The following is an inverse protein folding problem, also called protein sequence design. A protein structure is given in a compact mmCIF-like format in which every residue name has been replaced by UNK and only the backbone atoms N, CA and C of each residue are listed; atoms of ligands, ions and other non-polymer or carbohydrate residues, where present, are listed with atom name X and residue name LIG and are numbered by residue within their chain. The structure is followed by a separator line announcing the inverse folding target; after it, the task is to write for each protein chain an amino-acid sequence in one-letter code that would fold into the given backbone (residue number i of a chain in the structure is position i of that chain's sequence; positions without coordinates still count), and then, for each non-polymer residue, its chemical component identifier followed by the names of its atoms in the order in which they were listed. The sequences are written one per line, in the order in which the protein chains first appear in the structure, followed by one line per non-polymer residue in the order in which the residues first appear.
data_IF_743297360046
#
_entry.id   IF_743297360046
#
_cell.length_a   1.000
_cell.length_b   1.000
_cell.length_c   1.000
_cell.angle_alpha   90.00
_cell.angle_beta   90.00
_cell.angle_gamma   90.00
#
_symmetry.space_group_name_H-M   'P 1'
#
loop_
_entity.id
_entity.type
_entity.pdbx_description
1 polymer ?
#
# COMPACT_ATOMS: atom_id res chain seq x y z
N UNK A 1 -20.27 -1.45 11.59
CA UNK A 1 -19.09 -1.25 12.27
C UNK A 1 -18.49 -0.59 11.43
N UNK A 2 -17.23 0.16 11.44
CA UNK A 2 -16.14 0.56 10.37
C UNK A 2 -15.19 -0.70 10.01
N UNK A 3 -14.99 -0.69 8.69
CA UNK A 3 -13.64 -1.47 8.87
C UNK A 3 -12.32 -1.51 9.11
N UNK A 4 -11.11 -2.33 9.29
CA UNK A 4 -9.89 -1.88 9.41
C UNK A 4 -9.41 -2.16 8.06
N UNK A 5 -8.56 -1.35 7.42
CA UNK A 5 -7.74 -1.58 6.41
C UNK A 5 -6.09 -1.60 6.80
N UNK A 6 -5.68 -2.43 5.77
CA UNK A 6 -3.81 -2.58 5.52
C UNK A 6 -4.01 -2.22 4.54
N UNK A 7 -2.90 -0.92 3.87
CA UNK A 7 -2.44 -0.67 2.68
C UNK A 7 -1.11 -1.13 2.86
N UNK A 8 -0.37 -2.12 2.00
CA UNK A 8 0.69 -2.20 1.60
C UNK A 8 1.12 -2.03 0.16
N UNK A 9 2.24 -0.69 0.41
CA UNK A 9 3.00 -0.29 -0.69
C UNK A 9 4.41 -0.75 -1.24
N UNK A 10 4.18 -1.34 -1.96
CA UNK A 10 5.74 -2.33 -2.75
C UNK A 10 6.36 -1.96 -3.39
N UNK A 11 7.18 -0.82 -2.92
CA UNK A 11 7.75 0.65 -3.75
C UNK A 11 8.61 0.00 -4.69
N UNK A 12 8.45 0.48 -5.96
CA UNK A 12 9.02 0.25 -7.30
C UNK A 12 8.45 -1.11 -8.08
N UNK A 13 7.16 -1.29 -7.81
CA UNK A 13 7.07 -2.89 -7.92
C UNK A 13 5.88 -2.43 -9.33
N UNK A 14 6.69 -2.94 -10.85
CA UNK A 14 6.07 -2.92 -11.93
C UNK A 14 4.58 -3.91 -12.16
N UNK A 15 3.58 -3.36 -12.62
CA UNK A 15 2.69 -4.19 -12.83
C UNK A 15 2.66 -5.72 -13.80
N UNK A 16 3.76 -5.59 -14.56
CA UNK A 16 3.77 -6.95 -15.66
C UNK A 16 4.64 -7.91 -15.11
N UNK A 17 5.71 -7.46 -13.83
CA UNK A 17 6.24 -8.28 -12.89
C UNK A 17 5.40 -8.35 -11.90
N UNK A 18 4.76 -7.72 -11.00
CA UNK A 18 3.40 -8.54 -10.16
C UNK A 18 2.83 -9.86 -10.84
N UNK A 19 1.77 -9.27 -12.31
CA UNK A 19 1.31 -10.52 -12.74
C UNK A 19 2.20 -12.12 -12.78
N UNK A 20 3.22 -11.74 -13.16
CA UNK A 20 4.28 -12.88 -13.16
C UNK A 20 4.95 -13.58 -12.28
N UNK A 21 5.15 -12.58 -11.31
CA UNK A 21 6.68 -13.45 -10.24
C UNK A 21 5.74 -13.44 -9.09
N UNK A 22 4.10 -12.56 -8.36
CA UNK A 22 3.96 -12.50 -7.30
C UNK A 22 2.67 -13.87 -6.75
N UNK A 23 3.55 -15.35 -6.64
CA UNK A 23 2.38 -16.39 -7.41
C UNK A 23 1.69 -16.60 -6.28
N UNK A 24 1.36 -16.37 -5.15
CA UNK A 24 0.41 -16.65 -4.23
C UNK A 24 -0.80 -15.97 -4.34
N UNK A 25 -0.71 -13.90 -4.53
CA UNK A 25 -1.72 -13.41 -4.83
C UNK A 25 -1.76 -13.46 -6.01
N UNK A 26 -1.72 -14.37 -7.43
CA UNK A 26 -2.30 -14.75 -8.58
C UNK A 26 -2.75 -15.71 -8.12
N UNK A 27 -2.34 -17.27 -7.21
CA UNK A 27 -3.05 -18.24 -6.92
C UNK A 27 -4.77 -17.27 -5.95
N UNK A 28 -4.89 -16.76 -5.32
CA UNK A 28 -5.92 -16.19 -5.06
C UNK A 28 -7.07 -15.38 -6.01
N UNK A 29 -6.53 -14.64 -7.49
CA UNK A 29 -6.71 -14.56 -8.30
C UNK A 29 -7.80 -15.74 -8.57
N UNK A 30 -7.13 -17.02 -9.01
CA UNK A 30 -7.56 -18.05 -9.62
C UNK A 30 -8.85 -18.77 -9.08
N UNK A 31 -8.45 -18.56 -7.51
CA UNK A 31 -9.30 -19.25 -6.74
C UNK A 31 -10.59 -17.84 -6.79
N UNK A 32 -10.48 -17.01 -6.81
CA UNK A 32 -11.64 -16.12 -6.63
C UNK A 32 -12.43 -16.40 -8.17
N UNK A 33 -11.76 -16.55 -8.96
CA UNK A 33 -12.31 -16.63 -10.41
C UNK A 33 -13.11 -17.49 -10.85
N UNK A 34 -12.41 -19.08 -10.09
CA UNK A 34 -13.13 -20.35 -9.60
C UNK A 34 -14.75 -20.18 -8.70
N UNK A 35 -14.47 -19.34 -8.51
CA UNK A 35 -15.97 -19.31 -6.56
C UNK A 35 -16.85 -18.61 -7.73
N UNK A 36 -16.50 -17.23 -8.36
CA UNK A 36 -17.51 -16.65 -9.56
C UNK A 36 -18.34 -17.98 -10.46
N UNK A 37 -17.28 -18.42 -10.98
CA UNK A 37 -18.14 -19.26 -12.35
C UNK A 37 -18.64 -20.60 -11.67
N UNK A 38 -18.53 -20.89 -10.46
CA UNK A 38 -19.27 -22.10 -9.51
C UNK A 38 -20.58 -21.23 -9.28
N UNK A 39 -21.03 -20.57 -9.56
CA UNK A 39 -21.92 -20.16 -8.95
C UNK A 39 -23.11 -20.01 -7.77
N UNK A 40 -21.90 -19.90 -6.35
CA UNK A 40 -22.05 -19.57 -5.40
C UNK A 40 -23.05 -20.73 -4.37
N UNK A 41 -23.31 -22.01 -4.69
CA UNK A 41 -23.59 -22.60 -4.22
C UNK A 41 -22.96 -23.06 -2.69
N UNK A 42 -22.07 -22.39 -2.90
CA UNK A 42 -21.34 -22.81 -1.39
C UNK A 42 -21.43 -21.54 -0.67
N UNK A 43 -22.22 -21.49 0.70
CA UNK A 43 -22.79 -20.63 1.61
C UNK A 43 -21.38 -19.51 1.57
N UNK A 44 -22.33 -18.54 1.41
CA UNK A 44 -21.53 -16.65 1.17
C UNK A 44 -20.86 -16.73 2.99
N UNK A 45 -21.18 -17.33 3.72
CA UNK A 45 -20.76 -17.63 5.04
C UNK A 45 -19.68 -17.93 5.65
N UNK A 46 -18.94 -18.64 4.72
CA UNK A 46 -17.64 -19.73 4.61
C UNK A 46 -16.61 -18.75 4.72
N UNK A 47 -15.14 -18.55 5.73
CA UNK A 47 -14.22 -17.81 6.10
C UNK A 47 -13.35 -18.17 4.50
N UNK A 48 -13.42 -18.81 3.84
CA UNK A 48 -13.02 -18.92 2.84
C UNK A 48 -13.24 -17.99 1.56
N UNK A 49 -14.27 -17.61 1.82
CA UNK A 49 -14.76 -16.29 1.29
C UNK A 49 -14.52 -14.97 0.96
N UNK A 50 -13.69 -14.58 2.09
CA UNK A 50 -13.21 -13.71 2.79
C UNK A 50 -11.94 -13.22 2.02
N UNK A 51 -11.09 -14.67 1.58
CA UNK A 51 -10.08 -13.82 0.98
C UNK A 51 -9.88 -13.76 -0.77
N UNK A 52 -11.51 -13.61 -0.95
CA UNK A 52 -11.62 -12.90 -2.54
C UNK A 52 -10.68 -12.02 -3.09
N UNK A 53 -10.02 -11.87 -4.12
CA UNK A 53 -9.00 -10.85 -4.41
C UNK A 53 -9.40 -10.53 -5.63
N UNK A 54 -8.55 -9.39 -6.26
CA UNK A 54 -8.88 -8.72 -7.70
C UNK A 54 -7.53 -7.94 -7.93
N UNK A 55 -7.11 -8.02 -9.23
CA UNK A 55 -6.00 -7.16 -9.87
C UNK A 55 -6.44 -6.32 -10.66
N UNK A 56 -6.17 -5.15 -10.35
CA UNK A 56 -6.56 -3.60 -11.33
C UNK A 56 -4.88 -3.47 -12.01
N UNK A 57 -5.08 -3.21 -13.28
CA UNK A 57 -4.35 -2.12 -13.30
C UNK A 57 -4.10 -0.88 -12.80
N UNK A 58 -3.08 -0.11 -12.49
CA UNK A 58 -3.51 1.26 -12.14
C UNK A 58 -1.84 1.79 -12.92
N UNK A 59 -2.32 3.43 -13.36
CA UNK A 59 -1.14 4.25 -13.99
C UNK A 59 -0.54 5.23 -12.05
N UNK A 60 0.53 5.20 -12.04
CA UNK A 60 0.55 6.17 -11.10
C UNK A 60 0.77 7.68 -11.74
N UNK A 61 0.58 8.58 -10.75
CA UNK A 61 0.50 9.93 -10.60
C UNK A 61 2.28 10.37 -11.27
N UNK A 62 2.65 11.61 -11.43
CA UNK A 62 3.79 12.27 -11.82
C UNK A 62 4.25 12.79 -11.47
N UNK A 63 5.64 12.99 -11.19
CA UNK A 63 6.37 12.67 -11.58
C UNK A 63 6.12 11.34 -10.50
N UNK A 64 7.17 10.13 -11.72
CA UNK A 64 6.56 8.73 -10.87
C UNK A 64 7.79 8.57 -9.99
N UNK A 65 8.15 9.56 -9.17
CA UNK A 65 9.31 8.98 -7.96
C UNK A 65 8.88 8.83 -6.26
N UNK A 66 9.47 8.26 -6.05
CA UNK A 66 8.67 7.73 -4.43
C UNK A 66 8.03 8.47 -3.40
N UNK A 67 8.95 9.69 -3.02
CA UNK A 67 8.18 10.66 -2.00
C UNK A 67 6.92 11.06 -2.80
N UNK A 68 7.22 11.92 -4.08
CA UNK A 68 5.74 12.43 -4.67
C UNK A 68 4.90 11.43 -4.29
N UNK A 69 5.09 10.38 -4.78
CA UNK A 69 4.04 9.31 -4.80
C UNK A 69 3.59 8.50 -3.52
N UNK A 70 4.16 8.64 -2.62
CA UNK A 70 4.05 8.63 -0.93
C UNK A 70 2.71 9.30 -0.42
N UNK A 71 2.90 10.65 -0.89
CA UNK A 71 1.71 11.96 -0.78
C UNK A 71 1.01 11.74 -1.35
N UNK A 72 1.00 11.21 -3.23
CA UNK A 72 -0.52 11.54 -3.83
C UNK A 72 -0.80 10.14 -3.57
N UNK A 73 -0.60 8.97 -3.09
CA UNK A 73 -1.40 7.28 -2.59
C UNK A 73 -1.75 8.12 -1.28
N UNK A 74 -1.15 8.82 -0.42
CA UNK A 74 -1.90 9.00 0.95
C UNK A 74 -2.63 10.41 1.38
N UNK A 75 -2.53 10.85 0.66
CA UNK A 75 -3.33 12.33 0.15
C UNK A 75 -4.39 12.79 -0.92
N UNK A 76 -4.65 11.90 -2.03
CA UNK A 76 -5.18 11.57 -3.30
C UNK A 76 -4.64 12.98 -4.01
N UNK A 77 -3.78 14.05 -3.44
CA UNK A 77 -3.53 15.10 -4.48
C UNK A 77 -2.35 14.94 -4.97
N UNK A 78 -2.38 15.41 -6.53
CA UNK A 78 -1.11 15.04 -7.41
C UNK A 78 0.23 15.65 -7.27
N UNK A 79 1.40 15.26 -7.10
CA UNK A 79 2.43 15.57 -7.03
C UNK A 79 2.73 17.73 -7.47
N UNK A 80 2.32 17.67 -8.43
CA UNK A 80 2.61 18.90 -8.98
C UNK A 80 1.50 19.91 -8.10
N UNK A 81 0.88 19.61 -7.64
CA UNK A 81 -0.45 20.56 -7.02
C UNK A 81 0.02 20.14 -5.03
N UNK A 82 0.82 18.92 -4.94
CA UNK A 82 0.93 18.76 -3.44
C UNK A 82 2.16 20.13 -3.09
N UNK A 83 2.97 20.15 -4.35
CA UNK A 83 4.48 20.92 -4.16
C UNK A 83 5.23 19.99 -3.49
N UNK A 84 5.39 18.80 -3.63
CA UNK A 84 6.30 17.27 -3.38
C UNK A 84 6.53 16.97 -4.73
N UNK A 85 7.18 17.43 -5.39
CA UNK A 85 7.71 16.84 -6.94
C UNK A 85 8.77 16.19 -7.04
N UNK A 86 9.39 16.31 -5.96
CA UNK A 86 10.97 14.97 -5.95
C UNK A 86 11.05 15.27 -4.75
N UNK A 87 11.90 13.67 -4.93
CA UNK A 87 12.68 13.10 -3.35
C UNK A 87 13.45 14.16 -2.49
N UNK A 88 14.07 15.09 -2.73
CA UNK A 88 14.57 16.49 -1.83
C UNK A 88 13.94 17.21 -1.11
N UNK A 89 12.67 17.30 -1.50
CA UNK A 89 11.66 17.57 -0.53
C UNK A 89 11.18 17.65 0.55
N UNK A 90 11.94 17.53 1.75
CA UNK A 90 11.89 17.50 3.64
C UNK A 90 11.17 18.48 3.79
N UNK A 91 9.81 18.05 4.23
CA UNK A 91 8.76 18.68 4.89
C UNK A 91 7.73 17.98 5.43
N UNK A 92 6.71 18.63 6.10
CA UNK A 92 5.74 17.83 6.14
C UNK A 92 4.44 18.14 5.29
N UNK A 93 3.74 17.17 4.99
CA UNK A 93 2.54 17.32 3.93
C UNK A 93 1.94 18.86 4.55
N UNK A 94 0.99 19.34 3.86
CA UNK A 94 0.19 20.46 3.47
C UNK A 94 -1.66 20.37 3.86
N UNK A 95 -1.57 18.90 3.20
CA UNK A 95 -2.81 18.01 3.13
C UNK A 95 -3.36 17.16 3.70
N UNK A 96 -4.51 16.69 4.21
CA UNK A 96 -5.16 15.67 5.04
C UNK A 96 -4.79 14.64 4.06
N UNK A 97 -4.14 14.31 4.88
CA UNK A 97 -3.92 12.08 4.24
C UNK A 97 -4.38 11.13 5.08
N UNK A 98 -4.79 10.33 5.04
CA UNK A 98 -5.34 8.83 5.12
C UNK A 98 -5.24 9.01 7.04
N UNK A 99 -3.55 9.32 7.14
CA UNK A 99 -3.56 9.47 9.01
C UNK A 99 -4.42 10.17 9.36
N UNK A 100 -4.10 12.00 9.18
CA UNK A 100 -4.58 12.92 9.85
C UNK A 100 -6.35 12.72 9.87
N UNK A 101 -6.62 12.08 8.55
CA UNK A 101 -8.37 12.14 8.81
C UNK A 101 -8.72 10.99 9.67
N UNK A 102 -8.17 9.58 9.94
CA UNK A 102 -8.58 8.89 10.65
C UNK A 102 -8.35 9.12 12.40
N UNK A 103 -7.00 9.93 12.41
CA UNK A 103 -6.73 10.69 13.57
C UNK A 103 -7.56 11.34 14.21
N UNK A 104 -7.89 12.37 13.66
CA UNK A 104 -9.26 13.46 13.90
C UNK A 104 -10.33 12.61 13.80
N UNK A 105 -10.44 11.76 13.74
CA UNK A 105 -12.20 10.78 14.27
C UNK A 105 -11.87 9.80 14.65
N UNK A 106 -10.81 10.03 15.82
CA UNK A 106 -10.64 8.79 16.80
C UNK A 106 -10.35 7.20 16.41
N UNK A 107 -9.96 7.22 15.24
CA UNK A 107 -9.07 6.32 14.78
C UNK A 107 -7.66 6.13 15.27
N UNK A 108 -7.24 4.62 15.14
CA UNK A 108 -6.21 4.01 16.09
C UNK A 108 -5.27 4.05 14.61
N UNK A 109 -4.02 4.38 14.36
CA UNK A 109 -3.20 4.61 12.65
C UNK A 109 -1.77 3.79 13.24
N UNK A 110 -1.33 3.31 12.41
CA UNK A 110 0.00 2.68 12.72
C UNK A 110 0.79 2.79 11.14
N UNK A 111 2.14 2.68 10.87
CA UNK A 111 2.80 1.99 10.35
C UNK A 111 4.42 1.65 10.47
N UNK A 112 4.61 0.93 9.40
CA UNK A 112 5.64 0.01 9.25
C UNK A 112 6.27 0.46 7.58
N UNK A 113 7.15 1.94 7.82
CA UNK A 113 7.57 2.43 6.62
C UNK A 113 8.96 3.08 6.54
N UNK A 114 9.36 3.34 5.60
CA UNK A 114 10.55 4.20 4.89
C UNK A 114 10.04 5.55 6.24
N UNK A 115 11.43 6.01 6.22
CA UNK A 115 11.44 7.28 7.11
C UNK A 115 10.49 8.71 6.90
N UNK A 116 10.79 8.76 5.34
CA UNK A 116 10.24 9.65 4.67
C UNK A 116 8.65 9.38 5.09
N UNK A 117 8.23 8.32 5.12
CA UNK A 117 6.71 8.72 5.53
C UNK A 117 6.61 9.43 6.93
N UNK A 118 7.40 8.91 8.21
CA UNK A 118 7.49 10.02 9.16
C UNK A 118 7.73 11.23 8.95
N UNK A 119 8.46 11.85 7.82
CA UNK A 119 9.02 13.15 7.44
C UNK A 119 7.46 13.58 6.89
N UNK A 120 6.99 13.17 5.94
CA UNK A 120 5.66 13.71 5.40
C UNK A 120 4.06 13.80 7.00
N UNK A 121 4.49 12.94 7.47
CA UNK A 121 2.58 13.04 8.64
C UNK A 121 3.05 13.26 9.75
N UNK A 122 4.51 13.07 10.18
CA UNK A 122 4.59 13.39 12.11
C UNK A 122 5.48 14.20 12.26
N UNK A 123 7.01 14.50 11.92
CA UNK A 123 8.20 15.18 12.08
C UNK A 123 8.89 15.38 10.70
N UNK A 124 9.48 15.93 10.64
CA UNK A 124 10.74 16.68 9.65
C UNK A 124 11.44 17.45 10.13
N UNK A 125 13.07 17.32 9.93
CA UNK A 125 13.61 15.87 9.83
C UNK A 125 13.47 15.14 10.36
N UNK A 126 13.45 14.16 10.02
CA UNK A 126 13.69 12.44 10.29
C UNK A 126 15.34 12.61 11.40
N UNK A 127 15.22 12.09 12.95
CA UNK A 127 16.16 11.36 13.56
C UNK A 127 15.78 10.19 13.82
N UNK A 128 17.11 9.26 14.05
CA UNK A 128 16.83 7.93 13.57
C UNK A 128 16.56 7.41 15.39
N UNK A 129 17.44 7.54 16.02
CA UNK A 129 17.33 7.40 17.17
C UNK A 129 15.92 8.03 17.83
N UNK A 130 15.43 9.03 17.89
CA UNK A 130 13.95 9.63 18.19
C UNK A 130 13.00 8.95 17.31
N UNK A 131 12.86 8.90 16.56
CA UNK A 131 11.59 8.65 15.39
C UNK A 131 11.60 7.12 15.03
N UNK A 132 12.31 6.38 15.18
CA UNK A 132 12.65 5.28 14.49
C UNK A 132 11.29 4.37 15.16
N UNK A 133 11.04 4.69 16.32
CA UNK A 133 9.85 3.92 17.24
C UNK A 133 9.12 4.97 17.85
N UNK A 134 8.00 5.33 17.07
CA UNK A 134 6.85 5.96 17.24
C UNK A 134 6.04 5.50 18.31
N UNK A 135 5.69 6.17 19.69
CA UNK A 135 4.37 5.72 19.96
C UNK A 135 4.05 6.80 20.83
N UNK A 136 3.46 7.64 19.84
CA UNK A 136 2.62 8.70 20.26
C UNK A 136 1.17 8.80 19.95
N UNK A 137 0.20 9.44 20.29
CA UNK A 137 -1.13 9.18 19.94
C UNK A 137 -1.41 10.88 19.91
N UNK A 138 -0.58 11.98 19.98
CA UNK A 138 -1.00 12.98 19.58
C UNK A 138 -0.79 12.89 17.94
N UNK A 139 0.13 12.27 17.35
CA UNK A 139 0.91 12.34 16.31
C UNK A 139 -0.04 11.40 15.26
N UNK A 140 0.19 12.02 13.65
CA UNK A 140 -0.98 11.30 13.18
C UNK A 140 -0.99 10.03 12.80
N UNK A 141 0.57 9.38 12.82
CA UNK A 141 1.00 8.45 12.54
C UNK A 141 0.98 8.05 14.53
N UNK A 142 0.20 7.10 15.00
CA UNK A 142 0.44 7.12 16.44
C UNK A 142 1.64 6.06 17.05
N UNK A 143 1.42 4.96 15.83
CA UNK A 143 2.33 3.92 16.35
C UNK A 143 3.14 3.57 15.09
N UNK A 144 4.65 3.89 15.30
CA UNK A 144 5.46 3.81 13.69
C UNK A 144 6.88 3.11 14.26
N UNK A 145 6.86 2.49 13.41
CA UNK A 145 8.52 1.48 13.10
C UNK A 145 8.75 1.90 11.83
N UNK A 146 9.96 2.58 11.87
CA UNK A 146 10.76 3.51 10.52
C UNK A 146 11.88 3.53 9.94
N UNK A 147 12.15 2.67 9.09
CA UNK A 147 13.39 2.30 8.40
C UNK A 147 14.38 3.56 7.82
N UNK A 148 15.27 3.28 7.77
CA UNK A 148 16.14 5.07 6.70
C UNK A 148 17.71 4.25 5.72
N UNK A 149 17.53 2.73 6.14
CA UNK A 149 18.61 2.04 5.12
C UNK A 149 17.81 1.19 3.79
N UNK A 150 17.90 1.87 3.11
CA UNK A 150 17.30 1.35 1.22
C UNK A 150 17.68 -0.42 1.62
N UNK A 151 18.39 -1.10 1.86
CA UNK A 151 18.82 -2.31 2.11
C UNK A 151 18.01 -2.96 3.42
N UNK A 152 17.09 -2.17 4.07
CA UNK A 152 16.63 -2.97 5.22
C UNK A 152 15.91 -4.09 4.94
N UNK A 153 15.73 -4.88 5.43
CA UNK A 153 15.21 -6.88 4.98
C UNK A 153 13.48 -6.58 5.00
N UNK A 154 12.84 -6.85 3.56
CA UNK A 154 11.82 -6.89 3.60
C UNK A 154 11.12 -7.89 4.60
N UNK A 155 11.58 -8.86 5.25
CA UNK A 155 11.31 -10.04 6.36
C UNK A 155 10.84 -8.91 7.33
N UNK A 156 12.23 -8.02 7.87
CA UNK A 156 12.23 -7.27 9.26
C UNK A 156 11.11 -6.37 9.05
N UNK A 157 10.79 -5.75 8.06
CA UNK A 157 9.99 -4.70 7.56
C UNK A 157 8.59 -5.61 8.03
N UNK A 158 8.05 -6.60 7.40
CA UNK A 158 6.69 -7.01 7.69
C UNK A 158 6.64 -7.88 9.52
N UNK A 159 8.06 -8.10 9.89
CA UNK A 159 7.56 -8.52 10.90
C UNK A 159 7.15 -6.81 11.70
N UNK A 160 7.73 -6.12 11.89
CA UNK A 160 7.98 -5.04 12.48
C UNK A 160 6.21 -4.36 12.31
N UNK A 161 5.35 -4.36 10.89
CA UNK A 161 4.18 -4.61 10.75
C UNK A 161 3.04 -5.34 11.40
N UNK A 162 3.70 -6.57 11.55
CA UNK A 162 2.89 -7.64 12.31
C UNK A 162 3.44 -7.33 13.87
N UNK A 163 4.19 -6.93 14.70
CA UNK A 163 3.96 -6.37 15.83
C UNK A 163 3.23 -5.32 16.09
N UNK A 164 2.76 -4.37 15.25
CA UNK A 164 2.45 -3.14 15.32
C UNK A 164 0.67 -3.54 15.43
N UNK A 165 0.59 -4.23 13.98
CA UNK A 165 -1.03 -4.96 14.23
C UNK A 165 -1.27 -5.58 15.49
N UNK A 166 -0.68 -6.48 16.05
CA UNK A 166 -0.97 -7.43 17.59
C UNK A 166 -0.85 -6.69 18.20
N UNK A 167 0.28 -5.26 18.45
CA UNK A 167 0.05 -5.06 19.48
C UNK A 167 -1.38 -3.98 20.03
N UNK A 168 -1.35 -3.14 18.60
CA UNK A 168 -1.75 -1.99 18.49
C UNK A 168 -3.33 -1.88 18.20
N UNK A 169 -3.52 -2.84 17.57
CA UNK A 169 -5.16 -3.16 16.69
C UNK A 169 -5.27 -2.12 15.97
N UNK A 170 -4.53 -1.11 15.09
CA UNK A 170 -5.01 -0.19 14.61
C UNK A 170 -5.94 -0.29 13.13
N UNK A 171 -7.05 0.99 13.49
CA UNK A 171 -7.88 1.19 11.93
C UNK A 171 -7.33 1.46 10.70
N UNK A 172 -5.88 1.77 10.88
CA UNK A 172 -5.49 1.88 9.27
C UNK A 172 -3.94 1.53 9.66
N UNK A 173 -3.18 0.34 8.90
CA UNK A 173 -1.89 0.17 8.83
C UNK A 173 -1.43 0.67 7.53
N UNK A 174 -0.19 0.91 7.37
CA UNK A 174 0.64 1.23 6.36
C UNK A 174 1.86 0.00 6.23
N UNK A 175 2.01 -0.54 5.63
CA UNK A 175 3.20 -1.44 5.29
C UNK A 175 3.87 -0.66 3.99
N UNK A 176 5.38 -0.26 4.25
CA UNK A 176 6.05 -0.07 2.88
C UNK A 176 7.14 -1.14 2.85
N UNK A 177 7.69 -1.87 2.02
CA UNK A 177 8.59 -2.46 1.83
C UNK A 177 9.50 -2.06 1.01
N UNK A 178 10.84 -1.74 0.41
CA UNK A 178 11.72 -0.82 -0.32
C UNK A 178 12.88 -1.97 -1.02
N UNK A 179 12.63 -3.35 -1.02
CA UNK A 179 13.93 -4.03 -1.66
C UNK A 179 13.12 -4.37 -2.82
N UNK A 180 12.30 -4.09 -3.67
CA UNK A 180 11.74 -4.17 -4.99
C UNK A 180 12.64 -2.71 -5.70
N UNK A 181 12.31 -1.51 -5.18
CA UNK A 181 12.81 -0.58 -5.70
C UNK A 181 14.73 -0.79 -5.83
N UNK A 182 14.93 -1.00 -4.52
CA UNK A 182 16.52 -1.18 -4.69
C UNK A 182 17.21 -2.16 -5.28
N UNK A 183 16.73 -3.13 -5.49
CA UNK A 183 17.14 -3.80 -6.39
C UNK A 183 16.81 -3.06 -7.91
N UNK A 184 15.41 -2.67 -8.25
CA UNK A 184 15.15 -2.27 -9.63
C UNK A 184 16.40 -1.10 -9.86
N UNK A 185 16.89 -0.23 -9.00
CA UNK A 185 18.16 0.82 -9.08
C UNK A 185 19.49 -0.12 -9.55
N UNK A 186 19.71 -1.21 -8.62
CA UNK A 186 20.91 -1.93 -9.27
C UNK A 186 21.22 -2.69 -10.07
N UNK A 187 19.77 -2.84 -10.62
CA UNK A 187 19.84 -4.01 -11.93
C UNK A 187 18.97 -4.47 -12.90
N UNK A 188 18.02 -3.24 -13.00
CA UNK A 188 17.11 -3.05 -13.98
C UNK A 188 15.71 -3.48 -13.54
N UNK A 189 14.88 -3.31 -14.29
CA UNK A 189 13.44 -4.15 -14.77
C UNK A 189 13.92 -5.73 -15.16
N UNK A 190 15.02 -5.85 -16.16
CA UNK A 190 14.70 -7.25 -17.25
C UNK A 190 15.26 -8.13 -16.12
N UNK A 191 15.92 -8.00 -14.84
CA UNK A 191 16.89 -8.47 -14.01
C UNK A 191 16.13 -9.97 -13.52
N UNK A 192 16.69 -10.68 -12.89
CA UNK A 192 16.07 -11.37 -12.20
C UNK A 192 16.01 -11.48 -10.55
N UNK A 193 16.81 -10.49 -10.26
CA UNK A 193 16.98 -9.74 -9.09
C UNK A 193 15.67 -8.79 -8.83
N UNK A 194 15.77 -8.08 -9.65
CA UNK A 194 14.31 -7.53 -9.33
C UNK A 194 12.84 -8.30 -9.55
N UNK A 195 13.03 -9.08 -10.31
CA UNK A 195 11.97 -10.33 -10.14
C UNK A 195 11.69 -11.11 -9.39
N UNK A 196 12.70 -11.34 -8.23
CA UNK A 196 12.92 -12.25 -7.27
C UNK A 196 12.88 -11.76 -6.45
N UNK A 197 13.25 -10.30 -5.68
CA UNK A 197 12.54 -9.57 -4.90
C UNK A 197 10.73 -9.23 -4.64
N UNK A 198 10.21 -9.39 -5.94
CA UNK A 198 8.90 -9.16 -5.91
C UNK A 198 8.29 -10.77 -5.22
N UNK A 199 9.04 -11.89 -5.72
CA UNK A 199 8.68 -13.18 -5.28
C UNK A 199 8.91 -13.20 -3.90
N UNK A 200 9.87 -12.43 -3.01
CA UNK A 200 10.20 -12.98 -1.52
C UNK A 200 9.35 -11.74 -1.10
N UNK A 201 9.03 -10.52 -1.95
CA UNK A 201 7.49 -10.12 -0.96
C UNK A 201 6.17 -10.76 -1.10
N UNK A 202 6.01 -11.61 -2.05
CA UNK A 202 4.58 -12.63 -2.35
C UNK A 202 4.94 -13.58 -1.10
N UNK A 203 6.37 -14.06 -1.24
CA UNK A 203 6.28 -14.98 -0.38
C UNK A 203 5.68 -14.36 1.45
N UNK A 204 6.57 -13.24 2.02
CA UNK A 204 6.22 -12.58 3.04
C UNK A 204 4.79 -12.48 3.28
N UNK A 205 4.17 -12.20 2.31
CA UNK A 205 2.58 -11.79 2.46
C UNK A 205 1.65 -12.56 2.55
N UNK A 206 2.61 -13.87 1.64
CA UNK A 206 1.43 -15.08 1.94
C UNK A 206 1.36 -15.62 3.29
N UNK A 207 2.24 -15.51 4.33
CA UNK A 207 1.75 -15.82 5.88
C UNK A 207 0.98 -14.96 6.56
N UNK A 208 0.72 -13.93 6.29
CA UNK A 208 -0.25 -13.34 7.08
C UNK A 208 -1.86 -12.45 6.55
N UNK A 209 -1.70 -12.59 5.06
CA UNK A 209 -3.13 -12.03 4.43
C UNK A 209 -4.20 -12.57 4.73
N UNK A 210 -4.40 -14.14 5.09
CA UNK A 210 -5.41 -14.98 5.67
C UNK A 210 -5.91 -14.48 6.97
N UNK A 211 -4.67 -14.34 8.06
CA UNK A 211 -4.82 -14.00 9.07
C UNK A 211 -5.32 -12.12 9.38
N UNK A 212 -4.46 -11.41 8.44
CA UNK A 212 -5.32 -10.09 8.20
C UNK A 212 -6.83 -10.07 8.29
N UNK A 213 -7.20 -10.91 6.89
CA UNK A 213 -8.57 -10.76 6.98
C UNK A 213 -9.53 -11.48 7.85
N UNK A 214 -9.39 -12.16 8.68
CA UNK A 214 -9.62 -12.88 9.42
C UNK A 214 -10.07 -11.99 10.72
N UNK A 215 -8.91 -11.07 10.98
CA UNK A 215 -9.04 -10.37 11.73
C UNK A 215 -9.90 -9.21 11.61
N UNK A 216 -10.21 -9.21 10.16
CA UNK A 216 -11.21 -7.87 9.78
C UNK A 216 -11.03 -7.24 9.38
N UNK A 217 -9.35 -7.13 8.61
CA UNK A 217 -9.19 -5.97 7.83
C UNK A 217 -9.66 -5.88 6.12
N UNK A 218 -9.49 -4.86 5.48
CA UNK A 218 -9.47 -4.92 4.03
C UNK A 218 -7.86 -4.76 3.29
N UNK A 219 -7.63 -5.39 2.46
CA UNK A 219 -6.36 -5.38 2.26
C UNK A 219 -5.88 -5.18 0.81
N UNK A 220 -5.20 -4.00 0.68
CA UNK A 220 -5.39 -3.46 -0.45
C UNK A 220 -3.70 -3.33 -0.57
N UNK A 221 -3.21 -3.89 -1.53
CA UNK A 221 -1.79 -4.05 -2.42
C UNK A 221 -1.06 -3.10 -3.70
N UNK A 222 -0.32 -2.18 -3.17
CA UNK A 222 -0.39 -1.18 -4.90
C UNK A 222 1.47 -1.37 -4.45
N UNK A 223 1.26 -0.35 -5.74
CA UNK A 223 3.06 0.45 -6.08
C UNK A 223 2.56 1.59 -5.73
N UNK A 224 3.62 2.70 -5.87
CA UNK A 224 3.80 4.02 -5.45
C UNK A 224 4.26 4.07 -7.44
N UNK A 225 5.35 3.50 -7.76
CA UNK A 225 5.74 3.16 -8.97
C UNK A 225 6.25 1.80 -9.96
N UNK A 226 6.89 2.13 -11.27
CA UNK A 226 7.17 1.05 -11.37
C UNK A 226 8.96 1.25 -11.33
N UNK A 227 9.77 0.53 -12.53
CA UNK A 227 11.39 0.39 -12.52
C UNK A 227 11.36 0.35 -14.58
N UNK A 228 12.72 1.24 -14.67
CA UNK A 228 13.18 0.76 -15.60
C UNK A 228 14.15 0.35 -16.20
N UNK A 229 14.63 0.09 -17.47
CA UNK A 229 16.25 -0.49 -17.58
C UNK A 229 17.55 0.50 -17.47
N UNK A 230 17.35 1.37 -17.51
CA UNK A 230 18.01 2.79 -17.05
C UNK A 230 18.87 2.42 -15.28
N UNK A 231 18.22 1.79 -15.12
CA UNK A 231 18.09 1.71 -13.72
C UNK A 231 17.54 2.92 -12.66
N UNK A 232 16.68 3.54 -13.11
CA UNK A 232 15.49 4.67 -12.98
C UNK A 232 14.32 4.50 -12.87
N UNK A 233 13.60 5.74 -12.20
CA UNK A 233 11.94 6.14 -12.24
C UNK A 233 12.05 7.38 -12.55
N UNK A 234 11.09 7.77 -12.90
CA UNK A 234 10.39 9.04 -12.76
C UNK A 234 9.84 9.97 -14.28
N UNK A 235 9.60 9.03 -14.88
CA UNK A 235 9.39 10.04 -16.51
C UNK A 235 7.69 9.28 -16.68
N UNK A 236 7.23 9.09 -18.07
CA UNK A 236 6.76 8.61 -17.89
C UNK A 236 5.99 7.02 -19.28
N UNK A 237 6.85 6.21 -19.11
CA UNK A 237 7.22 5.30 -19.53
C UNK A 237 6.28 4.23 -18.98
N UNK A 238 5.92 3.09 -19.81
CA UNK A 238 4.68 2.22 -19.06
C UNK A 238 5.17 1.35 -18.16
N UNK A 239 6.47 1.14 -17.78
CA UNK A 239 7.03 0.23 -16.92
C UNK A 239 7.40 0.64 -15.67
N UNK A 240 7.64 2.01 -15.83
CA UNK A 240 7.62 3.57 -14.25
C UNK A 240 5.94 3.70 -14.07
N UNK A 241 5.09 3.02 -15.04
CA UNK A 241 3.66 4.05 -14.61
C UNK A 241 2.62 3.03 -14.39
N UNK A 242 2.37 1.80 -15.50
CA UNK A 242 1.52 1.16 -14.55
C UNK A 242 2.56 0.15 -13.27
N UNK A 243 0.89 -0.22 -12.42
CA UNK A 243 1.57 -0.41 -10.85
C UNK A 243 0.14 -1.50 -10.85
N UNK A 244 0.29 -2.76 -9.96
CA UNK A 244 -0.67 -3.32 -9.75
C UNK A 244 -1.43 -2.76 -8.28
N UNK A 245 -2.74 -2.94 -8.45
CA UNK A 245 -3.83 -2.62 -7.57
C UNK A 245 -4.42 -3.92 -7.09
N UNK A 246 -4.03 -4.62 -6.24
CA UNK A 246 -4.91 -5.81 -5.55
C UNK A 246 -5.75 -5.49 -4.67
N UNK A 247 -7.08 -6.00 -4.58
CA UNK A 247 -7.83 -5.62 -3.27
C UNK A 247 -8.45 -6.96 -2.76
N UNK A 248 -7.99 -7.05 -1.22
CA UNK A 248 -8.51 -8.42 -0.67
C UNK A 248 -9.30 -8.46 0.33
N UNK A 249 -10.72 -8.76 0.24
CA UNK A 249 -11.82 -8.70 1.72
C UNK A 249 -13.01 -8.68 0.72
N UNK A 250 -14.12 -8.60 2.20
CA UNK A 250 -15.31 -8.49 1.63
C UNK A 250 -16.14 -7.21 0.95
N UNK A 251 -15.27 -6.39 1.23
CA UNK A 251 -16.23 -4.65 1.05
C UNK A 251 -15.24 -4.12 0.15
N UNK A 252 -15.00 -5.10 -0.98
CA UNK A 252 -14.69 -4.72 -2.68
C UNK A 252 -15.78 -5.33 -3.34
N UNK A 253 -16.18 -4.68 -4.12
CA UNK A 253 -16.91 -5.42 -5.15
C UNK A 253 -16.58 -6.98 -6.18
N UNK A 254 -15.20 -6.25 -6.17
CA UNK A 254 -14.40 -7.32 -7.37
C UNK A 254 -14.84 -7.29 -8.81
N UNK A 255 -15.94 -6.20 -9.39
CA UNK A 255 -16.03 -6.42 -10.74
C UNK A 255 -15.11 -5.00 -11.28
N UNK A 256 -14.58 -5.12 -12.32
CA UNK A 256 -13.85 -4.25 -13.52
C UNK A 256 -14.27 -3.12 -13.40
N UNK A 257 -13.52 -2.91 -13.16
CA UNK A 257 -13.69 -0.84 -13.14
C UNK A 257 -12.23 -0.23 -13.38
N UNK A 258 -11.92 0.82 -13.29
CA UNK A 258 -10.77 1.61 -13.56
C UNK A 258 -10.38 2.71 -11.98
N UNK A 259 -9.44 2.11 -11.54
CA UNK A 259 -9.35 2.86 -10.48
C UNK A 259 -7.83 3.65 -10.43
N UNK A 260 -7.53 5.28 -9.97
CA UNK A 260 -6.75 6.20 -10.29
C UNK A 260 -6.20 5.88 -8.68
N UNK A 261 -4.43 6.25 -8.87
CA UNK A 261 -3.95 6.32 -7.56
C UNK A 261 -4.01 7.87 -7.07
N UNK A 262 -4.78 8.79 -7.19
CA UNK A 262 -5.27 9.16 -6.59
C UNK A 262 -6.81 9.04 -5.80
N UNK A 263 -7.32 8.33 -5.80
CA UNK A 263 -8.51 7.28 -5.60
C UNK A 263 -8.44 6.52 -4.27
N UNK A 264 -6.72 6.65 -4.16
CA UNK A 264 -6.92 5.40 -2.88
C UNK A 264 -6.78 6.32 -1.44
N UNK A 265 -6.82 7.52 -1.25
CA UNK A 265 -6.66 8.14 -0.08
C UNK A 265 -8.12 7.82 0.01
N UNK A 266 -9.14 8.42 -1.11
CA UNK A 266 -10.38 8.33 -0.49
C UNK A 266 -11.45 7.12 -0.17
N UNK A 267 -10.57 6.14 -0.87
CA UNK A 267 -10.90 4.60 -1.02
C UNK A 267 -11.13 4.24 0.32
N UNK A 268 -9.42 4.22 1.03
CA UNK A 268 -9.41 3.93 2.33
C UNK A 268 -10.35 4.69 3.09
N UNK A 269 -10.66 5.94 2.95
CA UNK A 269 -11.50 6.86 3.55
C UNK A 269 -12.50 6.39 4.20
N UNK A 270 -13.27 5.73 2.92
CA UNK A 270 -14.42 5.18 2.48
C UNK A 270 -14.68 3.69 3.52
N UNK A 271 -13.22 2.80 3.62
CA UNK A 271 -13.72 1.74 4.12
C UNK A 271 -13.58 1.98 5.32
N UNK A 272 -12.78 2.62 5.80
CA UNK A 272 -12.56 3.43 7.51
C UNK A 272 -13.97 4.09 8.11
N UNK A 273 -14.63 4.09 7.41
CA UNK A 273 -16.16 5.08 7.28
C UNK A 273 -15.72 6.66 8.20
N UNK A 274 -14.82 7.02 7.30
CA UNK A 274 -14.66 8.29 7.39
C UNK A 274 -15.28 9.47 6.89
N UNK A 275 -15.96 10.68 7.37
CA UNK A 275 -16.27 12.05 6.56
C UNK A 275 -14.50 12.63 6.43
N UNK A 276 -14.73 12.72 4.72
CA UNK A 276 -13.78 13.21 4.02
C UNK A 276 -14.50 13.65 2.43
N UNK A 277 -13.66 14.48 2.20
CA UNK A 277 -13.98 15.24 0.71
C UNK A 277 -13.37 14.69 -0.44
N UNK A 278 -12.76 13.45 -0.36
CA UNK A 278 -11.55 13.22 -1.37
C UNK A 278 -12.31 12.36 -2.08
N UNK A 279 -11.62 12.57 -3.26
CA UNK A 279 -12.29 11.32 -4.55
C UNK A 279 -11.84 9.86 -4.66
N UNK A 280 -12.97 9.30 -4.47
CA UNK A 280 -12.68 7.60 -4.36
C UNK A 280 -13.58 7.22 -5.82
N UNK A 281 -12.94 5.77 -6.07
CA UNK A 281 -13.66 4.47 -7.36
C UNK A 281 -14.99 4.07 -6.66
N UNK A 282 -16.22 4.88 -6.87
CA UNK A 282 -16.96 4.08 -6.29
C UNK A 282 -17.15 3.09 -6.48
N UNK A 283 -17.64 2.13 -7.70
CA UNK A 283 -17.33 1.02 -8.10
C UNK A 283 -16.61 -0.02 -7.52
N UNK A 284 -15.64 0.23 -6.90
CA UNK A 284 -14.49 -0.41 -6.06
C UNK A 284 -15.35 -1.10 -4.85
N UNK A 285 -16.13 -0.40 -4.19
CA UNK A 285 -16.23 -0.46 -2.97
C UNK A 285 -17.83 -1.41 -2.78
N UNK A 286 -17.66 -2.01 -1.94
CA UNK A 286 -18.99 -3.01 -1.60
C UNK A 286 -19.64 -2.19 -0.03
N UNK A 287 -19.89 -1.20 0.22
CA UNK A 287 -20.41 -0.43 1.27
C UNK A 287 -21.87 -0.26 0.86
#
# INVERSE_FOLDING_TARGET
MSNKVILVVLDGLNYQVARDCMGYLNGLLELSDLHEKQGDSLNMSTQKNKLRATLYPMQCELPSMSRPLYECILTGVRPVESGIVNNQIVRLSNHESIFSLAKSQGKVTAAAAYHWVSELYNRAPFDAVRDRFTNDETMNIQHGCFYHWDHYPDEALFLDAEHLRVTHQPDFLLIHPMNIDDMGHKHGLDSRQYRNSARGADIYLSNYLEKWVDDGYQVIITSDHGMNNDLSHGGILPEEREVPFFVIGDKFTHQACSVKQTDICGSVCQLLNLEHDKSYTQELLAL
#
